data_IF_030941891967
#
_entry.id   IF_030941891967
#
_cell.length_a   1.000
_cell.length_b   1.000
_cell.length_c   1.000
_cell.angle_alpha   90.00
_cell.angle_beta   90.00
_cell.angle_gamma   90.00
#
_symmetry.space_group_name_H-M   'P 1'
#
loop_
_entity.id
_entity.type
_entity.pdbx_description
1 polymer ?
#
# COMPACT_ATOMS: atom_id res chain seq x y z
N UNK A 1 -7.28 -9.80 6.62
CA UNK A 1 -8.67 -10.17 6.13
C UNK A 1 -8.33 -11.98 6.37
N UNK A 2 -9.69 -12.25 6.67
CA UNK A 2 -9.68 -13.67 7.48
C UNK A 2 -10.14 -14.72 6.17
N UNK A 3 -9.96 -15.49 5.20
CA UNK A 3 -10.86 -16.31 4.29
C UNK A 3 -12.40 -16.75 5.14
N UNK A 4 -13.47 -16.61 4.53
CA UNK A 4 -14.87 -17.00 5.05
C UNK A 4 -14.95 -18.37 4.49
N UNK A 5 -14.97 -19.56 5.06
CA UNK A 5 -15.28 -20.77 4.64
C UNK A 5 -16.26 -20.73 4.03
N UNK A 6 -16.28 -21.89 2.54
CA UNK A 6 -17.40 -21.62 1.65
C UNK A 6 -17.11 -20.90 0.55
N UNK A 7 -16.24 -19.59 0.71
CA UNK A 7 -16.63 -18.87 -0.40
C UNK A 7 -16.15 -19.00 -1.81
N UNK A 8 -16.12 -19.08 -2.93
CA UNK A 8 -15.52 -19.23 -3.94
C UNK A 8 -14.74 -18.22 -4.54
N UNK A 9 -14.56 -16.73 -3.83
CA UNK A 9 -13.54 -15.68 -3.82
C UNK A 9 -13.56 -15.53 -2.58
N UNK A 10 -11.76 -15.29 -2.15
CA UNK A 10 -11.34 -14.73 -1.25
C UNK A 10 -10.47 -13.83 -0.56
N UNK A 11 -11.38 -12.55 -0.19
CA UNK A 11 -10.29 -11.05 0.09
C UNK A 11 -8.93 -11.89 0.64
N UNK A 12 -7.81 -11.49 0.52
CA UNK A 12 -6.41 -12.23 0.58
C UNK A 12 -5.51 -10.42 0.42
N UNK A 13 -4.20 -10.54 1.20
CA UNK A 13 -3.19 -9.44 0.46
C UNK A 13 -2.82 -9.44 -0.71
N UNK A 14 -2.66 -10.88 -1.55
CA UNK A 14 -2.28 -11.28 -2.53
C UNK A 14 -3.55 -10.72 -3.38
N UNK A 15 -4.87 -10.58 -3.29
CA UNK A 15 -5.69 -10.80 -4.23
C UNK A 15 -6.52 -9.19 -4.32
N UNK A 16 -6.03 -8.41 -3.18
CA UNK A 16 -6.23 -6.95 -2.69
C UNK A 16 -4.97 -6.22 -3.63
N UNK A 17 -3.19 -6.84 -3.52
CA UNK A 17 -2.69 -5.99 -3.88
C UNK A 17 -2.73 -5.91 -5.42
N UNK A 18 -3.32 -7.09 -6.06
CA UNK A 18 -3.99 -7.46 -7.11
C UNK A 18 -5.08 -6.32 -8.09
N UNK A 19 -5.50 -5.91 -6.91
CA UNK A 19 -7.32 -5.26 -7.39
C UNK A 19 -6.42 -3.81 -7.12
N UNK A 20 -5.47 -3.27 -6.32
CA UNK A 20 -5.62 -2.11 -5.80
C UNK A 20 -3.83 -1.63 -7.36
N UNK A 21 -3.34 -2.54 -7.67
CA UNK A 21 -2.54 -2.52 -8.72
C UNK A 21 -3.10 -2.14 -10.03
N UNK A 22 -4.54 -2.68 -10.13
CA UNK A 22 -5.39 -2.25 -11.35
C UNK A 22 -5.77 -1.27 -11.75
N UNK A 23 -6.00 -0.97 -10.01
CA UNK A 23 -6.86 0.83 -9.97
C UNK A 23 -5.72 1.93 -10.20
N UNK A 24 -5.04 1.60 -9.64
CA UNK A 24 -3.40 2.18 -9.36
C UNK A 24 -2.99 2.24 -10.88
N UNK A 25 -3.12 1.54 -11.48
CA UNK A 25 -2.59 1.75 -13.02
C UNK A 25 -3.61 2.33 -14.11
N UNK A 26 -5.06 2.24 -13.85
CA UNK A 26 -5.69 3.08 -14.76
C UNK A 26 -5.80 4.61 -14.04
N UNK A 27 -5.66 4.54 -12.53
CA UNK A 27 -5.35 6.47 -12.30
C UNK A 27 -4.24 7.02 -13.12
N UNK A 28 -2.94 6.28 -12.58
CA UNK A 28 -1.76 6.13 -13.36
C UNK A 28 -1.79 6.72 -14.63
N UNK A 29 -2.52 5.91 -15.65
CA UNK A 29 -2.80 6.28 -16.83
C UNK A 29 -3.58 7.83 -17.62
N UNK A 30 -4.81 7.24 -16.39
CA UNK A 30 -5.30 8.70 -16.30
C UNK A 30 -4.56 10.37 -16.25
N UNK A 31 -3.83 10.29 -15.34
CA UNK A 31 -2.84 11.20 -14.78
C UNK A 31 -2.34 11.68 -16.31
N UNK A 32 -1.38 10.47 -16.91
CA UNK A 32 -0.33 10.27 -17.76
C UNK A 32 -1.13 11.29 -19.37
N UNK A 33 -2.21 10.55 -19.48
CA UNK A 33 -3.14 11.33 -20.67
C UNK A 33 -3.23 12.71 -19.97
N UNK A 34 -3.95 13.50 -19.21
CA UNK A 34 -4.41 14.35 -18.43
C UNK A 34 -2.46 15.78 -18.68
N UNK A 35 -1.66 14.92 -18.35
CA UNK A 35 -0.48 15.69 -18.37
C UNK A 35 0.33 15.80 -19.61
N UNK A 36 -0.13 14.69 -20.75
CA UNK A 36 0.31 14.87 -22.49
C UNK A 36 -0.81 16.05 -22.86
N UNK A 37 -1.91 15.74 -22.73
CA UNK A 37 -2.74 16.84 -22.92
C UNK A 37 -2.66 18.51 -22.96
N UNK A 38 -1.72 18.83 -21.77
CA UNK A 38 -1.49 20.15 -21.00
C UNK A 38 0.17 20.28 -21.84
N UNK A 39 0.80 19.41 -21.73
CA UNK A 39 2.29 19.59 -22.42
C UNK A 39 2.32 18.19 -23.56
N UNK A 40 1.63 18.76 -24.27
CA UNK A 40 2.59 18.07 -25.52
C UNK A 40 3.82 17.95 -26.01
N UNK A 41 4.78 18.42 -25.42
CA UNK A 41 6.19 18.78 -26.02
C UNK A 41 6.83 17.34 -24.86
N UNK A 42 6.22 16.82 -23.55
CA UNK A 42 6.58 15.67 -23.10
C UNK A 42 6.16 14.05 -23.72
N UNK A 43 5.87 14.15 -25.39
CA UNK A 43 5.39 12.68 -25.55
C UNK A 43 6.18 11.98 -25.71
N UNK A 44 7.61 12.39 -26.12
CA UNK A 44 8.65 11.87 -26.13
C UNK A 44 9.24 11.03 -24.89
N UNK A 45 8.81 11.46 -23.46
CA UNK A 45 9.16 11.39 -22.46
C UNK A 45 8.56 10.01 -21.54
N UNK A 46 8.82 9.64 -20.40
CA UNK A 46 8.60 8.59 -19.40
C UNK A 46 7.28 8.62 -18.76
N UNK A 47 6.58 10.06 -19.41
CA UNK A 47 5.08 10.16 -18.82
C UNK A 47 4.12 8.78 -19.16
N UNK A 48 3.90 8.60 -20.28
CA UNK A 48 2.86 7.09 -20.64
C UNK A 48 3.43 6.00 -19.59
N UNK A 49 4.49 5.87 -19.17
CA UNK A 49 4.71 4.67 -18.01
C UNK A 49 4.41 4.72 -16.58
N UNK A 50 3.94 6.05 -16.19
CA UNK A 50 3.15 6.19 -15.06
C UNK A 50 1.86 5.15 -14.40
N UNK A 51 1.27 4.61 -14.90
CA UNK A 51 0.45 3.83 -14.70
C UNK A 51 1.03 2.72 -14.47
N UNK A 52 2.49 2.02 -15.17
CA UNK A 52 3.01 0.54 -14.97
C UNK A 52 3.92 0.75 -13.55
N UNK A 53 4.10 2.44 -13.32
CA UNK A 53 5.25 2.37 -12.14
C UNK A 53 4.02 2.12 -10.90
N UNK A 54 2.90 3.19 -10.99
CA UNK A 54 1.71 3.07 -10.11
C UNK A 54 1.34 1.66 -9.66
N UNK A 55 1.25 0.65 -10.83
CA UNK A 55 0.49 -0.12 -10.52
C UNK A 55 2.08 -1.30 -10.05
N UNK A 56 3.36 -1.28 -9.88
CA UNK A 56 4.32 -1.69 -9.70
C UNK A 56 4.40 -1.52 -8.17
N UNK A 57 4.11 0.20 -7.94
CA UNK A 57 3.97 0.48 -6.48
C UNK A 57 3.37 -0.12 -5.75
N UNK A 58 2.04 0.00 -6.14
CA UNK A 58 0.81 -0.78 -5.54
C UNK A 58 0.65 -2.11 -5.20
N UNK A 59 1.37 -3.21 -6.31
CA UNK A 59 1.80 -4.97 -6.06
C UNK A 59 2.39 -4.71 -4.77
N UNK A 60 3.43 -3.61 -4.61
CA UNK A 60 4.66 -4.10 -3.43
C UNK A 60 4.18 -3.39 -2.22
N UNK A 61 2.79 -2.45 -1.86
CA UNK A 61 2.43 -1.21 -1.05
C UNK A 61 2.62 -2.15 0.41
N UNK A 62 2.11 -3.21 0.25
CA UNK A 62 2.03 -3.95 1.64
C UNK A 62 2.41 -5.29 1.88
N UNK A 63 3.71 -5.34 0.90
CA UNK A 63 4.70 -6.48 1.18
C UNK A 63 5.13 -6.19 2.73
N UNK A 64 5.54 -5.03 3.32
CA UNK A 64 6.07 -5.39 4.34
C UNK A 64 5.18 -5.30 5.58
N UNK A 65 3.84 -5.38 5.85
CA UNK A 65 3.05 -5.62 6.38
C UNK A 65 3.33 -7.09 7.41
N UNK A 66 3.17 -7.46 8.80
CA UNK A 66 3.62 -8.48 9.02
C UNK A 66 1.89 -8.67 9.22
N UNK A 67 2.38 -10.26 9.97
CA UNK A 67 0.58 -10.53 10.19
C UNK A 67 0.06 -9.89 11.36
N UNK A 68 -1.35 -10.28 11.01
CA UNK A 68 -2.53 -9.24 11.48
C UNK A 68 -2.44 -7.96 11.64
N UNK A 69 -1.85 -7.32 10.41
CA UNK A 69 -1.29 -6.07 10.17
C UNK A 69 -0.81 -4.96 11.71
N UNK A 70 -1.47 -4.10 11.61
CA UNK A 70 -1.27 -2.98 12.78
C UNK A 70 -1.12 -3.47 14.15
N UNK A 71 -2.30 -4.51 14.58
CA UNK A 71 -1.73 -5.69 15.62
C UNK A 71 -0.36 -5.94 15.30
N UNK A 72 -0.02 -7.00 14.49
CA UNK A 72 1.28 -7.49 14.64
C UNK A 72 2.36 -6.28 14.60
N UNK A 73 2.33 -4.99 14.34
CA UNK A 73 3.41 -3.87 14.19
C UNK A 73 3.30 -3.84 15.43
N UNK A 74 2.34 -3.10 16.41
CA UNK A 74 2.16 -3.21 17.87
C UNK A 74 2.83 -4.34 18.58
N UNK A 75 2.46 -5.54 18.30
CA UNK A 75 3.10 -6.92 19.11
C UNK A 75 5.11 -6.64 18.97
N UNK A 76 4.97 -6.67 17.31
CA UNK A 76 6.66 -6.51 17.79
C UNK A 76 7.66 -5.31 18.72
N UNK A 77 6.38 -4.13 18.40
CA UNK A 77 7.17 -2.72 18.67
C UNK A 77 7.16 -3.00 20.39
N UNK A 78 5.84 -3.76 21.40
CA UNK A 78 5.34 -3.81 22.65
C UNK A 78 6.89 -5.27 22.68
N UNK A 79 7.00 -6.13 21.46
CA UNK A 79 8.36 -6.96 22.21
C UNK A 79 9.47 -6.37 22.34
N UNK A 80 9.85 -5.60 21.83
CA UNK A 80 11.06 -4.80 21.92
C UNK A 80 11.28 -3.89 23.30
N UNK A 81 9.88 -3.25 23.08
CA UNK A 81 9.85 -1.74 24.34
C UNK A 81 9.67 -1.95 25.96
N UNK A 82 9.24 -3.26 25.81
CA UNK A 82 8.45 -4.27 27.12
C UNK A 82 8.48 -5.59 27.40
N UNK A 83 8.76 -6.13 26.50
CA UNK A 83 9.00 -7.50 26.24
C UNK A 83 10.53 -7.94 26.31
N UNK A 84 10.59 -9.39 26.09
CA UNK A 84 11.98 -10.25 26.25
C UNK A 84 13.31 -9.55 25.53
N UNK A 85 12.70 -8.80 24.30
CA UNK A 85 13.53 -8.18 23.38
C UNK A 85 14.34 -6.47 23.92
N UNK A 86 13.98 -6.42 24.82
CA UNK A 86 14.60 -5.55 26.36
C UNK A 86 16.00 -6.01 26.10
N UNK A 87 16.26 -7.14 26.52
CA UNK A 87 17.35 -7.50 26.22
C UNK A 87 18.86 -7.21 25.47
N UNK A 88 18.02 -6.97 24.12
CA UNK A 88 19.07 -6.65 22.93
C UNK A 88 19.85 -4.87 23.28
N UNK A 89 19.23 -4.34 24.55
CA UNK A 89 19.55 -2.92 24.92
C UNK A 89 20.74 -3.16 25.73
N UNK A 90 21.17 -4.91 26.03
CA UNK A 90 22.00 -4.52 26.88
C UNK A 90 23.12 -5.64 26.31
N UNK A 91 24.93 -5.06 26.61
CA UNK A 91 25.70 -5.42 25.68
C UNK A 91 25.51 -6.84 25.44
N UNK A 92 25.59 -7.50 24.50
CA UNK A 92 26.04 -8.81 24.12
C UNK A 92 27.35 -9.60 24.45
N UNK A 93 27.33 -11.03 24.76
CA UNK A 93 28.32 -11.25 25.30
C UNK A 93 29.86 -10.69 23.80
N UNK A 94 29.29 -11.27 22.58
CA UNK A 94 30.03 -10.54 21.48
C UNK A 94 29.96 -9.21 21.45
N UNK A 95 29.78 -7.89 22.30
CA UNK A 95 29.87 -6.71 22.36
C UNK A 95 29.14 -6.19 21.65
N UNK A 96 28.41 -6.20 20.28
CA UNK A 96 27.21 -5.72 19.60
C UNK A 96 25.94 -4.80 20.81
N UNK A 97 25.48 -4.34 20.38
CA UNK A 97 24.14 -3.99 21.07
C UNK A 97 23.76 -2.76 19.74
N UNK A 98 21.88 -2.62 19.55
CA UNK A 98 21.68 -1.94 18.74
C UNK A 98 22.01 -0.36 19.08
N UNK A 99 22.33 0.15 17.99
CA UNK A 99 22.70 2.00 18.50
C UNK A 99 21.10 2.62 19.22
N UNK A 100 21.18 3.73 19.80
CA UNK A 100 19.70 4.69 19.49
C UNK A 100 19.34 4.44 18.32
N UNK A 101 19.11 4.89 17.46
CA UNK A 101 18.51 4.50 16.55
C UNK A 101 17.88 3.25 15.73
N UNK A 102 18.50 2.58 15.84
CA UNK A 102 18.10 1.07 15.24
C UNK A 102 17.49 0.92 16.48
N UNK A 103 17.29 1.05 17.98
CA UNK A 103 16.23 0.99 18.96
C UNK A 103 15.17 1.96 18.95
N UNK A 104 15.43 2.70 18.31
CA UNK A 104 13.87 3.43 18.19
C UNK A 104 12.91 2.65 16.80
N UNK A 105 14.01 2.56 16.00
CA UNK A 105 13.06 1.50 14.44
C UNK A 105 12.74 -0.20 15.15
N UNK A 106 13.33 -0.50 15.97
CA UNK A 106 12.82 -2.17 16.73
C UNK A 106 11.59 -1.66 17.59
N UNK A 107 11.16 -0.52 18.59
CA UNK A 107 10.34 -0.06 19.35
C UNK A 107 9.49 0.86 18.73
N UNK A 108 9.52 0.68 17.26
CA UNK A 108 8.29 1.83 16.89
C UNK A 108 8.33 0.98 14.94
N UNK A 109 8.51 -0.47 15.10
CA UNK A 109 8.36 -1.22 14.00
C UNK A 109 7.34 -0.70 13.04
N UNK A 110 7.32 -0.25 11.65
CA UNK A 110 6.34 0.03 11.18
C UNK A 110 6.87 -0.73 9.61
N UNK A 111 5.24 -1.37 8.82
CA UNK A 111 5.47 -1.61 7.73
C UNK A 111 5.74 -1.39 6.89
N UNK A 112 5.24 -0.15 6.46
CA UNK A 112 5.52 0.77 5.21
C UNK A 112 7.51 0.21 4.92
N UNK A 113 7.94 0.96 6.24
CA UNK A 113 9.36 1.08 6.24
C UNK A 113 10.28 -0.61 6.09
N UNK A 114 9.57 -1.41 6.35
CA UNK A 114 9.97 -2.61 5.94
C UNK A 114 9.38 -3.12 4.81
N UNK A 115 8.86 -2.93 4.26
CA UNK A 115 8.15 -2.87 2.40
C UNK A 115 9.52 -2.73 1.87
N UNK A 116 9.92 -1.03 1.78
CA UNK A 116 11.05 -0.49 1.74
C UNK A 116 12.31 -1.28 1.48
N UNK A 117 12.44 -1.75 3.13
CA UNK A 117 13.68 -2.78 3.60
C UNK A 117 13.55 -3.80 2.71
N UNK A 118 12.49 -4.62 2.53
CA UNK A 118 12.50 -5.73 1.55
C UNK A 118 12.61 -6.11 0.12
N UNK A 119 12.19 -4.63 -0.17
CA UNK A 119 12.34 -4.29 -1.89
C UNK A 119 14.16 -3.92 -1.98
N UNK A 120 15.05 -3.00 -1.14
CA UNK A 120 16.00 -2.70 -1.34
C UNK A 120 17.10 -3.39 -0.75
N UNK A 121 16.60 -4.16 0.14
CA UNK A 121 17.77 -4.81 0.93
C UNK A 121 18.59 -6.36 0.03
N UNK A 122 19.76 -6.28 0.04
CA UNK A 122 20.51 -7.60 -0.28
C UNK A 122 20.53 -8.69 0.58
N UNK A 123 19.78 -9.55 0.36
CA UNK A 123 19.60 -11.07 1.27
C UNK A 123 20.42 -11.55 0.69
N UNK A 124 20.71 -12.58 1.25
CA UNK A 124 21.66 -13.31 0.71
C UNK A 124 21.37 -14.20 0.15
N UNK A 125 22.16 -14.20 -1.22
CA UNK A 125 21.82 -15.29 -2.59
C UNK A 125 21.45 -13.95 -3.60
N UNK A 126 21.03 -12.80 -3.21
CA UNK A 126 20.27 -11.90 -3.87
C UNK A 126 21.63 -10.68 -4.65
N UNK A 127 20.55 -10.37 -5.98
CA UNK A 127 21.61 -9.44 -6.56
C UNK A 127 21.93 -8.23 -5.67
N UNK A 128 23.02 -7.38 -5.56
CA UNK A 128 22.86 -5.61 -5.21
C UNK A 128 21.75 -5.17 -5.86
N UNK A 129 21.02 -3.89 -4.79
CA UNK A 129 19.91 -3.61 -5.11
C UNK A 129 18.46 -4.63 -4.88
N UNK A 130 18.63 -5.87 -3.91
CA UNK A 130 17.20 -7.00 -3.77
C UNK A 130 16.47 -6.98 -4.75
N UNK A 131 15.53 -6.41 -5.26
CA UNK A 131 14.16 -6.34 -6.66
C UNK A 131 15.02 -6.06 -7.55
N UNK A 132 16.05 -5.01 -6.82
CA UNK A 132 16.36 -4.26 -8.58
C UNK A 132 15.28 -2.99 -9.27
N UNK A 133 14.59 -2.65 -7.82
CA UNK A 133 13.03 -1.86 -8.84
C UNK A 133 13.79 -0.54 -9.17
N UNK A 134 13.01 0.19 -9.70
CA UNK A 134 13.04 1.50 -10.48
C UNK A 134 12.54 2.15 -9.08
N UNK A 135 13.93 3.39 -8.88
CA UNK A 135 13.86 4.72 -7.93
C UNK A 135 12.51 5.53 -7.67
N UNK A 136 11.49 5.84 -9.00
CA UNK A 136 10.52 6.03 -9.02
C UNK A 136 9.12 5.61 -8.55
N UNK A 137 9.66 3.80 -8.68
CA UNK A 137 8.75 2.64 -7.99
C UNK A 137 8.71 2.99 -6.62
N UNK A 138 10.11 2.82 -6.30
CA UNK A 138 10.58 2.76 -5.10
C UNK A 138 9.90 4.16 -3.79
N UNK A 139 10.25 4.95 -4.46
CA UNK A 139 9.63 6.55 -4.10
C UNK A 139 8.48 6.29 -3.87
N UNK A 140 7.64 5.77 -4.98
CA UNK A 140 6.27 5.91 -4.68
C UNK A 140 5.77 4.88 -3.64
N UNK A 141 6.66 3.88 -3.11
CA UNK A 141 6.05 3.17 -2.05
C UNK A 141 5.92 4.40 -0.82
N UNK A 142 7.31 5.00 -0.76
CA UNK A 142 7.64 5.32 0.79
C UNK A 142 6.31 6.86 1.26
N UNK A 143 5.48 6.40 2.22
CA UNK A 143 4.46 7.06 2.28
C UNK A 143 4.99 8.09 3.30
N UNK A 144 5.77 7.61 4.02
CA UNK A 144 6.43 8.87 4.93
C UNK A 144 8.02 8.73 4.85
N UNK A 145 8.29 9.88 4.45
CA UNK A 145 9.62 9.94 3.52
C UNK A 145 10.68 10.54 4.90
N UNK A 146 10.64 9.89 5.92
CA UNK A 146 11.31 10.27 7.09
C UNK A 146 11.69 8.80 8.04
N UNK A 147 12.69 8.90 9.03
CA UNK A 147 13.03 8.01 9.70
C UNK A 147 12.54 8.10 10.95
N UNK A 148 12.67 6.83 12.11
CA UNK A 148 11.73 6.61 13.06
C UNK A 148 11.50 7.95 14.11
N UNK A 149 13.01 8.14 14.18
CA UNK A 149 13.40 9.33 15.16
C UNK A 149 12.18 10.66 15.08
N UNK A 150 11.40 10.14 13.65
CA UNK A 150 10.33 11.30 13.63
C UNK A 150 9.29 10.92 13.38
N UNK A 151 9.04 9.82 13.44
CA UNK A 151 7.67 9.00 13.84
C UNK A 151 6.35 9.55 15.00
N UNK A 152 6.94 10.03 16.21
CA UNK A 152 6.02 10.99 17.12
C UNK A 152 4.42 9.54 17.94
N UNK A 153 4.12 9.82 17.92
CA UNK A 153 2.49 9.24 18.85
C UNK A 153 2.26 8.13 17.68
N UNK A 154 2.38 8.20 16.04
CA UNK A 154 1.52 7.75 15.65
C UNK A 154 2.60 6.04 14.58
N UNK A 155 3.82 6.09 15.04
CA UNK A 155 4.51 5.49 14.84
C UNK A 155 5.00 4.93 13.87
N UNK A 156 5.09 6.14 12.72
CA UNK A 156 4.64 6.22 11.10
C UNK A 156 5.97 7.04 10.91
N UNK A 157 6.63 5.84 9.67
CA UNK A 157 7.72 6.39 8.86
C UNK A 157 8.08 5.70 7.89
N UNK A 158 8.99 6.00 6.86
CA UNK A 158 9.12 5.21 5.74
C UNK A 158 10.74 4.44 5.69
N UNK A 159 11.38 4.34 6.09
CA UNK A 159 12.84 3.75 6.11
C UNK A 159 13.23 3.27 7.76
N UNK A 160 14.14 2.20 7.43
CA UNK A 160 14.88 1.90 8.81
C UNK A 160 16.35 2.64 8.28
N UNK A 161 16.56 2.74 9.92
CA UNK A 161 17.68 3.55 9.88
C UNK A 161 19.17 2.78 8.63
N UNK A 162 19.12 1.61 8.60
CA UNK A 162 19.98 0.91 7.65
C UNK A 162 19.79 0.78 6.00
N UNK A 163 18.41 1.65 6.29
CA UNK A 163 17.76 1.61 4.41
C UNK A 163 18.42 3.54 4.68
N UNK A 164 18.58 4.17 5.31
CA UNK A 164 18.55 6.08 5.55
C UNK A 164 19.12 6.28 4.09
N UNK A 165 20.40 5.96 3.95
CA UNK A 165 21.66 5.83 3.09
C UNK A 165 21.04 5.90 1.49
N UNK A 166 20.18 4.47 1.59
CA UNK A 166 19.61 3.85 0.28
C UNK A 166 18.76 5.09 -0.50
N UNK A 167 17.32 5.20 0.46
CA UNK A 167 16.67 6.25 0.19
C UNK A 167 16.87 8.01 0.10
N UNK A 168 18.06 8.30 0.60
CA UNK A 168 18.58 9.70 0.42
C UNK A 168 19.43 9.84 -1.40
N UNK A 169 20.05 8.45 -1.20
CA UNK A 169 20.57 8.82 -2.66
C UNK A 169 18.98 8.35 -3.92
N UNK A 170 18.20 7.61 -3.62
CA UNK A 170 16.77 8.01 -4.39
C UNK A 170 15.98 8.93 -4.66
N UNK A 171 16.25 9.58 -3.11
CA UNK A 171 15.46 10.67 -2.95
C UNK A 171 16.47 12.33 -4.21
N UNK A 172 17.38 12.50 -3.81
CA UNK A 172 18.15 12.98 -4.50
C UNK A 172 18.33 13.08 -5.92
N UNK A 173 18.31 11.86 -6.69
CA UNK A 173 18.08 11.44 -8.27
C UNK A 173 17.24 11.76 -8.52
N UNK A 174 15.99 11.77 -7.45
CA UNK A 174 14.84 12.32 -8.70
C UNK A 174 14.59 13.65 -8.05
N UNK A 175 15.51 14.08 -7.24
CA UNK A 175 14.80 15.93 -7.12
C UNK A 175 14.03 15.93 -6.07
N UNK A 176 13.72 15.01 -5.04
CA UNK A 176 12.73 15.45 -4.25
C UNK A 176 13.39 16.69 -3.09
N UNK A 177 12.38 17.53 -2.98
CA UNK A 177 12.62 18.71 -2.13
C UNK A 177 13.04 17.59 -0.23
N UNK A 178 14.39 18.23 -0.07
CA UNK A 178 14.72 18.68 1.40
C UNK A 178 13.98 18.70 2.09
N UNK A 179 13.46 18.60 3.33
CA UNK A 179 12.74 19.19 4.08
C UNK A 179 13.31 19.55 5.34
N UNK A 180 13.98 18.28 6.22
CA UNK A 180 15.18 18.06 6.84
C UNK A 180 16.08 17.20 7.02
N UNK A 181 17.59 17.67 7.18
CA UNK A 181 18.81 16.76 6.87
C UNK A 181 19.28 15.92 8.00
N UNK A 182 18.90 16.29 8.96
CA UNK A 182 19.15 15.46 10.42
C UNK A 182 17.89 16.16 11.44
N UNK A 183 17.09 15.01 11.47
CA UNK A 183 17.02 13.87 10.90
C UNK A 183 16.19 13.44 9.74
N UNK A 184 16.39 13.16 9.04
CA UNK A 184 16.37 13.05 7.15
C UNK A 184 14.92 13.10 7.40
N UNK A 185 14.28 14.02 6.16
CA UNK A 185 13.21 14.30 5.78
C UNK A 185 13.05 14.75 4.76
N UNK A 186 12.31 14.49 3.98
CA UNK A 186 11.97 14.60 2.28
C UNK A 186 10.76 14.74 2.47
N UNK A 187 10.30 15.62 1.24
CA UNK A 187 8.72 15.82 0.19
C UNK A 187 8.09 14.39 -0.10
N UNK A 188 6.90 14.32 -0.02
CA UNK A 188 6.43 13.00 -0.58
C UNK A 188 6.46 12.83 -2.65
N UNK A 189 6.67 11.52 -2.92
CA UNK A 189 7.03 11.65 -4.20
C UNK A 189 5.80 11.23 -5.14
N UNK A 190 5.32 12.79 -5.84
CA UNK A 190 3.86 12.89 -6.21
C UNK A 190 3.18 11.46 -7.06
N UNK A 191 3.60 10.54 -7.18
CA UNK A 191 2.72 9.52 -7.25
C UNK A 191 2.47 8.56 -6.16
N UNK A 192 3.01 8.52 -4.97
CA UNK A 192 2.42 8.20 -3.33
C UNK A 192 0.94 8.73 -3.16
N UNK A 193 0.78 9.76 -3.74
CA UNK A 193 -0.86 10.03 -3.90
C UNK A 193 -1.71 8.97 -4.48
N UNK A 194 -1.10 8.74 -5.66
CA UNK A 194 -2.16 7.57 -6.89
C UNK A 194 -2.05 6.42 -6.32
N UNK A 195 -0.77 6.24 -5.78
CA UNK A 195 -0.82 4.43 -4.26
C UNK A 195 -1.84 4.52 -3.58
N UNK A 196 -1.97 5.94 -2.68
CA UNK A 196 -2.91 5.69 -1.70
C UNK A 196 -4.06 5.77 -2.08
N UNK A 197 -4.34 6.75 -3.27
CA UNK A 197 -6.27 6.48 -3.62
C UNK A 197 -6.24 5.39 -4.47
N UNK A 198 -5.39 4.47 -4.89
CA UNK A 198 -5.45 3.04 -5.33
C UNK A 198 -6.66 2.38 -4.45
N UNK A 199 -5.31 2.54 -3.07
CA UNK A 199 -5.68 1.27 -1.42
C UNK A 199 -7.31 1.68 -0.82
N UNK A 200 -7.01 3.05 -0.83
CA UNK A 200 -7.72 3.73 0.00
C UNK A 200 -9.56 3.34 -0.96
N UNK A 201 -9.79 2.96 -2.80
CA UNK A 201 -10.46 2.86 -2.89
C UNK A 201 -10.70 1.65 -3.65
N UNK A 202 -9.55 0.21 -3.05
CA UNK A 202 -10.14 -0.78 -3.03
C UNK A 202 -10.36 -1.19 -1.96
N UNK A 203 -10.24 -0.68 -0.33
CA UNK A 203 -10.37 -1.02 0.57
C UNK A 203 -11.90 -0.46 0.68
N UNK A 204 -12.55 0.26 0.30
CA UNK A 204 -13.83 0.77 0.41
C UNK A 204 -14.43 0.10 -0.21
N UNK A 205 -14.26 -0.66 -1.11
CA UNK A 205 -15.38 -1.34 -2.10
C UNK A 205 -15.54 -2.52 -0.99
N UNK A 206 -13.98 -3.28 -1.14
CA UNK A 206 -14.11 -4.59 -0.23
C UNK A 206 -14.63 -4.84 1.38
N UNK A 207 -14.37 -3.81 1.85
CA UNK A 207 -15.57 -3.57 3.11
C UNK A 207 -16.48 -3.72 2.93
N UNK A 208 -17.79 -3.14 1.85
CA UNK A 208 -18.53 -3.02 1.80
C UNK A 208 -19.20 -4.26 1.06
N UNK A 209 -18.87 -4.72 0.42
CA UNK A 209 -18.61 -6.34 -0.19
C UNK A 209 -18.97 -7.49 1.05
N UNK A 210 -17.42 -7.30 1.74
CA UNK A 210 -17.68 -8.07 3.04
C UNK A 210 -18.61 -8.05 4.44
N UNK A 211 -18.75 -6.99 4.16
CA UNK A 211 -19.88 -6.66 4.86
C UNK A 211 -21.43 -7.12 4.64
N UNK A 212 -21.46 -7.31 3.29
CA UNK A 212 -22.66 -7.50 2.51
C UNK A 212 -22.49 -8.97 2.84
N UNK A 213 -21.52 -9.72 2.48
CA UNK A 213 -21.21 -11.14 2.47
C UNK A 213 -21.90 -11.94 4.37
N UNK A 214 -21.05 -10.97 5.06
CA UNK A 214 -21.54 -11.04 6.29
C UNK A 214 -22.57 -11.10 6.77
N UNK A 215 -23.63 -10.35 6.17
CA UNK A 215 -24.99 -9.81 6.28
C UNK A 215 -25.20 -8.80 7.31
N UNK A 216 -24.30 -8.01 7.74
CA UNK A 216 -24.08 -6.87 7.73
C UNK A 216 -25.02 -5.84 7.71
N UNK A 217 -24.69 -5.70 6.20
CA UNK A 217 -25.08 -4.82 5.26
C UNK A 217 -26.73 -5.91 4.44
N UNK A 218 -27.79 -5.42 3.99
CA UNK A 218 -28.92 -5.74 3.16
C UNK A 218 -28.42 -5.56 1.76
N UNK A 219 -28.95 -6.16 0.79
CA UNK A 219 -28.53 -5.67 -0.63
C UNK A 219 -29.09 -4.72 -1.13
N UNK A 220 -30.28 -3.97 -0.43
CA UNK A 220 -30.73 -2.23 -1.11
C UNK A 220 -29.56 -1.96 -0.55
N UNK A 221 -29.25 -1.79 0.91
CA UNK A 221 -28.16 -0.75 1.61
C UNK A 221 -27.04 -0.72 0.84
N UNK A 222 -26.34 -2.23 0.45
CA UNK A 222 -25.43 -2.29 -0.46
C UNK A 222 -25.49 -0.97 -1.64
N UNK A 223 -26.53 -2.04 -2.30
CA UNK A 223 -26.85 -0.95 -3.64
C UNK A 223 -26.67 0.81 -3.20
N UNK A 224 -27.45 0.96 -2.45
CA UNK A 224 -27.63 2.86 -2.24
C UNK A 224 -25.95 3.04 -1.86
N UNK A 225 -25.37 2.94 -0.79
CA UNK A 225 -24.35 2.96 -0.95
C UNK A 225 -23.01 2.67 -2.45
N UNK A 226 -23.01 2.01 -2.69
CA UNK A 226 -22.17 2.03 -4.15
C UNK A 226 -23.03 2.83 -5.17
N UNK A 227 -24.40 2.81 -5.07
CA UNK A 227 -24.90 4.10 -6.29
C UNK A 227 -25.00 4.91 -6.12
N UNK A 228 -24.40 5.89 -4.76
CA UNK A 228 -23.85 6.95 -4.29
C UNK A 228 -22.84 7.41 -4.96
N UNK A 229 -21.73 6.73 -5.56
CA UNK A 229 -20.49 6.86 -6.11
C UNK A 229 -20.91 7.76 -7.68
N UNK A 230 -22.01 7.31 -8.27
CA UNK A 230 -22.22 7.77 -9.78
C UNK A 230 -23.38 8.95 -9.79
N UNK A 231 -22.87 9.52 -10.72
CA UNK A 231 -23.70 10.73 -10.72
C UNK A 231 -25.34 9.62 -11.57
N UNK A 232 -26.53 10.93 -11.57
CA UNK A 232 -27.85 10.29 -11.76
C UNK A 232 -27.71 9.19 -13.27
N UNK A 233 -27.20 9.75 -14.27
CA UNK A 233 -27.00 9.06 -15.36
C UNK A 233 -26.24 8.02 -15.42
N UNK A 234 -25.48 7.62 -14.97
CA UNK A 234 -24.45 6.60 -14.68
C UNK A 234 -25.72 5.96 -13.56
N UNK A 235 -26.20 6.26 -12.96
CA UNK A 235 -27.15 5.42 -12.18
C UNK A 235 -28.37 4.79 -12.33
N UNK A 236 -28.70 5.19 -13.47
CA UNK A 236 -29.86 5.10 -14.20
C UNK A 236 -29.73 3.61 -15.03
N UNK A 237 -28.24 4.24 -15.65
CA UNK A 237 -27.19 2.97 -16.71
C UNK A 237 -27.55 1.41 -16.09
N UNK A 238 -26.98 1.95 -14.72
CA UNK A 238 -26.22 0.51 -13.44
C UNK A 238 -27.69 -0.11 -13.45
N UNK A 239 -28.66 0.37 -12.95
CA UNK A 239 -29.75 0.20 -12.28
C UNK A 239 -30.40 -0.75 -13.05
N UNK A 240 -30.31 -0.44 -14.55
CA UNK A 240 -30.92 -1.39 -16.00
C UNK A 240 -30.29 -2.41 -15.98
N UNK A 241 -28.72 -2.36 -15.97
CA UNK A 241 -28.14 -3.41 -16.23
C UNK A 241 -28.29 -3.96 -14.92
N UNK A 242 -27.88 -3.92 -13.85
CA UNK A 242 -28.53 -4.62 -12.59
C UNK A 242 -30.11 -5.73 -12.68
N UNK A 243 -30.66 -5.29 -13.25
CA UNK A 243 -32.33 -5.85 -13.64
C UNK A 243 -31.96 -7.05 -14.82
N UNK A 244 -31.23 -6.22 -15.56
CA UNK A 244 -31.20 -7.68 -16.45
C UNK A 244 -30.38 -9.23 -15.84
N UNK A 245 -29.28 -8.59 -15.40
CA UNK A 245 -28.36 -9.22 -14.49
C UNK A 245 -29.26 -10.43 -13.89
N UNK A 246 -30.36 -10.02 -12.44
CA UNK A 246 -31.15 -10.64 -11.76
C UNK A 246 -31.79 -11.33 -12.43
N UNK A 247 -32.25 -10.72 -13.52
CA UNK A 247 -33.24 -12.41 -14.49
C UNK A 247 -32.39 -13.11 -15.26
N UNK A 248 -30.94 -13.00 -15.19
CA UNK A 248 -30.36 -14.30 -16.24
C UNK A 248 -29.81 -15.10 -14.94
N UNK A 249 -29.86 -14.38 -13.76
CA UNK A 249 -29.21 -15.26 -12.26
C UNK A 249 -30.44 -15.88 -11.62
N UNK A 250 -31.44 -15.63 -12.02
CA UNK A 250 -32.59 -16.00 -11.04
C UNK A 250 -32.54 -17.64 -11.37
N UNK A 251 -32.20 -18.25 -10.12
CA UNK A 251 -32.76 -19.76 -10.65
C UNK A 251 -34.05 -20.42 -11.23
N UNK A 252 -33.51 -20.90 -12.77
CA UNK A 252 -34.68 -21.19 -12.87
C UNK A 252 -35.76 -22.30 -12.07
N UNK A 253 -37.22 -22.10 -12.84
CA UNK A 253 -37.79 -23.77 -12.30
C UNK A 253 -37.31 -24.54 -12.51
N UNK A 254 -36.63 -24.68 -12.99
CA UNK A 254 -36.02 -26.30 -12.76
C UNK A 254 -34.71 -26.30 -12.03
N UNK A 255 -34.86 -25.85 -11.39
CA UNK A 255 -33.04 -25.86 -10.19
C UNK A 255 -33.89 -26.26 -8.80
N UNK A 256 -35.13 -25.62 -8.70
CA UNK A 256 -36.07 -26.14 -6.94
C UNK A 256 -36.82 -27.34 -7.48
N UNK A 257 -36.48 -28.26 -8.27
CA UNK A 257 -36.73 -30.19 -7.89
C UNK A 257 -35.57 -30.79 -7.19
#
# INVERSE_FOLDING_TARGET
>A
VFPLPGSVFVHNRLTHSLEVASVGRSLGDDVAKALLERHPELQDSFLPEIGSIVSAACLAHDLGNPPFGHSGEKAISTFFSEGKGVRLKEKQPDGEQPSPMEWEDLTHFEGNANAFRLLTHQFEGRRKGGFAMTYTTLASIVKYPFSSSLAGTKSKFGFFVSEEESFHRIATELGLTLLNEHPLKYARHPLVYLVEAADDICYQMMDIEDAHKLKILTTEETKELLMAYFNEERQAHIQKTFHICLLYTSPSPRDTE
#
